data_IF_557933552470
#
_entry.id   IF_557933552470
#
_cell.length_a   1.000
_cell.length_b   1.000
_cell.length_c   1.000
_cell.angle_alpha   90.00
_cell.angle_beta   90.00
_cell.angle_gamma   90.00
#
_symmetry.space_group_name_H-M   'P 1'
#
loop_
_entity.id
_entity.type
_entity.pdbx_description
1 polymer ?
#
# COMPACT_ATOMS: atom_id res chain seq x y z
N UNK A 1 22.61 -18.51 -49.15
CA UNK A 1 21.75 -17.63 -48.93
C UNK A 1 21.06 -17.04 -48.14
N UNK A 2 21.02 -16.17 -47.03
CA UNK A 2 20.50 -15.20 -46.24
C UNK A 2 19.39 -15.77 -45.75
N UNK A 3 18.97 -15.84 -44.61
CA UNK A 3 18.81 -14.81 -43.70
C UNK A 3 18.64 -15.05 -42.36
N UNK A 4 19.62 -14.66 -41.04
CA UNK A 4 19.25 -13.44 -40.31
C UNK A 4 17.51 -13.29 -39.56
N UNK A 5 17.89 -13.37 -38.37
CA UNK A 5 16.56 -12.83 -37.88
C UNK A 5 17.38 -12.10 -36.19
N UNK A 6 17.86 -11.13 -36.08
CA UNK A 6 18.14 -10.26 -34.97
C UNK A 6 16.84 -9.80 -34.07
N UNK A 7 16.85 -9.91 -32.81
CA UNK A 7 15.11 -9.25 -32.45
C UNK A 7 14.03 -10.09 -31.98
N UNK A 8 14.41 -10.81 -30.69
CA UNK A 8 13.35 -10.95 -29.80
C UNK A 8 13.50 -10.31 -28.52
N UNK A 9 13.47 -8.88 -28.12
CA UNK A 9 11.67 -8.63 -27.75
C UNK A 9 12.14 -9.12 -26.12
N UNK A 10 12.10 -8.26 -25.68
CA UNK A 10 11.88 -8.14 -24.21
C UNK A 10 10.67 -8.54 -23.30
N UNK A 11 10.65 -10.20 -23.15
CA UNK A 11 9.52 -10.80 -22.50
C UNK A 11 9.15 -9.97 -21.11
N UNK A 12 8.36 -9.22 -20.79
CA UNK A 12 7.27 -9.63 -20.19
C UNK A 12 7.46 -10.15 -18.90
N UNK A 13 7.98 -9.37 -17.80
CA UNK A 13 8.27 -10.76 -16.39
C UNK A 13 7.29 -11.14 -16.06
N UNK A 14 7.61 -12.53 -15.94
CA UNK A 14 7.33 -13.56 -15.80
C UNK A 14 6.33 -13.13 -14.27
N UNK A 15 5.21 -13.49 -14.29
CA UNK A 15 4.47 -13.71 -13.10
C UNK A 15 5.14 -13.84 -11.92
N UNK A 16 5.80 -12.76 -10.90
CA UNK A 16 6.38 -13.66 -9.75
C UNK A 16 5.06 -14.13 -9.23
N UNK A 17 5.74 -15.52 -8.52
CA UNK A 17 4.62 -16.65 -7.63
C UNK A 17 4.64 -15.19 -6.28
N UNK A 18 3.16 -15.25 -5.89
CA UNK A 18 2.56 -14.47 -5.03
C UNK A 18 4.14 -15.14 -3.34
N UNK A 19 4.70 -13.96 -3.09
CA UNK A 19 5.76 -13.83 -2.17
C UNK A 19 4.86 -14.72 -1.03
N UNK A 20 5.84 -15.94 -0.31
CA UNK A 20 5.28 -16.47 1.02
C UNK A 20 4.75 -15.68 2.20
N UNK A 21 3.58 -16.23 2.19
CA UNK A 21 2.93 -15.44 3.42
C UNK A 21 3.88 -14.64 4.49
N UNK A 22 4.77 -14.73 4.69
CA UNK A 22 5.48 -14.14 5.39
C UNK A 22 6.28 -13.05 4.72
N UNK A 23 6.70 -12.78 3.79
CA UNK A 23 7.27 -11.78 3.00
C UNK A 23 6.14 -10.43 2.80
N UNK A 24 5.00 -11.23 2.71
CA UNK A 24 3.63 -9.72 2.95
C UNK A 24 4.11 -9.45 4.24
N UNK A 25 3.38 -10.46 5.36
CA UNK A 25 3.78 -9.82 6.79
C UNK A 25 4.96 -8.61 7.35
N UNK A 26 5.83 -9.04 6.51
CA UNK A 26 6.90 -8.37 6.68
C UNK A 26 6.73 -6.58 6.27
N UNK A 27 6.60 -6.99 4.69
CA UNK A 27 6.44 -5.91 3.85
C UNK A 27 5.33 -5.05 4.89
N UNK A 28 4.17 -5.38 5.03
CA UNK A 28 2.69 -4.82 5.76
C UNK A 28 3.39 -4.01 7.12
N UNK A 29 3.82 -4.94 7.85
CA UNK A 29 4.62 -4.23 9.02
C UNK A 29 5.89 -3.12 8.78
N UNK A 30 6.37 -3.21 8.02
CA UNK A 30 7.18 -2.05 7.35
C UNK A 30 6.43 -1.03 6.87
N UNK A 31 5.76 -1.26 6.18
CA UNK A 31 4.92 0.12 5.36
C UNK A 31 4.05 0.39 6.59
N UNK A 32 3.43 -0.15 7.50
CA UNK A 32 2.18 0.19 8.72
C UNK A 32 3.35 0.89 9.66
N UNK A 33 4.38 0.41 10.05
CA UNK A 33 5.66 1.39 10.64
C UNK A 33 5.71 2.79 10.10
N UNK A 34 6.51 2.66 8.81
CA UNK A 34 6.73 4.18 7.90
C UNK A 34 5.64 4.59 8.41
N UNK A 35 4.19 4.09 7.83
CA UNK A 35 3.17 5.65 7.97
C UNK A 35 2.94 5.86 9.16
N UNK A 36 3.01 4.95 10.08
CA UNK A 36 2.62 5.95 11.58
C UNK A 36 4.33 6.68 11.59
N UNK A 37 5.06 6.88 11.71
CA UNK A 37 6.03 7.73 11.74
C UNK A 37 5.98 9.00 10.94
N UNK A 38 5.61 8.69 9.50
CA UNK A 38 5.51 9.51 8.69
C UNK A 38 4.04 10.49 9.25
N UNK A 39 3.09 10.26 9.99
CA UNK A 39 1.77 10.59 10.58
C UNK A 39 2.15 11.45 11.71
N UNK A 40 3.12 10.85 13.11
CA UNK A 40 3.61 11.35 13.96
C UNK A 40 4.83 12.15 13.64
N UNK A 41 5.03 12.28 12.06
CA UNK A 41 6.02 13.59 12.10
C UNK A 41 5.28 15.09 11.53
N UNK A 42 3.92 14.63 10.51
CA UNK A 42 2.93 15.64 10.23
C UNK A 42 2.67 16.46 11.21
N UNK A 43 3.03 17.94 11.49
CA UNK A 43 2.38 18.95 12.14
C UNK A 43 0.62 18.72 12.46
N UNK A 44 -0.01 19.11 13.44
CA UNK A 44 -1.41 18.72 13.41
C UNK A 44 -2.38 19.40 12.84
N UNK A 45 -2.14 21.25 12.51
CA UNK A 45 -2.71 21.85 11.51
C UNK A 45 -2.95 21.33 10.26
N UNK A 46 -1.46 20.77 9.82
CA UNK A 46 -1.52 20.23 8.28
C UNK A 46 -2.35 19.09 8.05
N UNK A 47 -3.15 18.20 9.17
CA UNK A 47 -3.89 17.14 8.62
C UNK A 47 -4.92 17.52 7.49
N UNK A 48 -5.30 19.08 7.80
CA UNK A 48 -6.39 19.20 6.96
C UNK A 48 -6.20 20.10 5.45
N UNK A 49 -4.83 19.56 5.25
CA UNK A 49 -4.21 20.46 4.19
C UNK A 49 -4.40 19.43 3.32
N UNK A 50 -5.49 19.74 1.37
CA UNK A 50 -4.86 19.29 0.40
C UNK A 50 -4.61 20.04 -0.65
N UNK A 51 -4.25 18.83 -2.00
CA UNK A 51 -3.40 19.80 -2.68
C UNK A 51 -4.19 20.44 -4.11
N UNK A 52 -5.59 20.11 -3.93
CA UNK A 52 -6.54 20.92 -4.78
C UNK A 52 -8.09 20.79 -4.18
N UNK A 53 -9.13 21.33 -4.83
CA UNK A 53 -10.45 20.66 -4.61
C UNK A 53 -10.86 19.28 -4.98
N UNK A 54 -11.46 19.13 -4.33
CA UNK A 54 -12.12 17.71 -4.08
C UNK A 54 -11.44 16.20 -3.99
N UNK A 55 -9.77 16.50 -3.81
CA UNK A 55 -8.88 15.65 -3.14
C UNK A 55 -9.15 15.36 -1.44
N UNK A 56 -9.01 14.35 -1.08
CA UNK A 56 -8.73 13.90 0.30
C UNK A 56 -7.68 14.76 0.38
N UNK A 57 -7.86 15.19 2.16
CA UNK A 57 -6.76 15.91 2.63
C UNK A 57 -5.81 14.83 3.15
N UNK A 58 -4.61 15.14 4.44
CA UNK A 58 -3.65 14.26 4.37
C UNK A 58 -4.13 13.25 5.88
N UNK A 59 -4.87 14.13 6.42
CA UNK A 59 -5.58 13.04 7.38
C UNK A 59 -6.85 12.05 7.20
N UNK A 60 -7.37 12.53 5.67
CA UNK A 60 -8.34 11.67 5.31
C UNK A 60 -7.52 10.35 4.49
N UNK A 61 -6.29 10.40 4.08
CA UNK A 61 -5.60 9.53 3.50
C UNK A 61 -5.28 8.57 4.93
N UNK A 62 -4.77 9.22 5.59
CA UNK A 62 -4.18 8.23 6.35
C UNK A 62 -4.99 7.59 7.13
N UNK A 63 -6.28 8.30 7.53
CA UNK A 63 -8.06 7.65 8.15
C UNK A 63 -8.08 6.17 7.00
N UNK A 64 -7.96 6.58 5.91
CA UNK A 64 -8.18 5.66 4.88
C UNK A 64 -7.60 4.46 4.24
N UNK A 65 -5.86 4.77 4.93
CA UNK A 65 -5.17 3.51 4.90
C UNK A 65 -5.44 2.71 5.74
N UNK A 66 -5.62 3.18 7.40
CA UNK A 66 -5.98 2.24 8.47
C UNK A 66 -7.00 1.90 8.76
N UNK A 67 -8.09 2.47 7.57
CA UNK A 67 -9.48 1.93 7.34
C UNK A 67 -9.59 0.55 6.33
N UNK A 68 -8.28 0.69 5.43
CA UNK A 68 -8.37 0.06 4.67
C UNK A 68 -7.83 -1.23 5.21
N UNK A 69 -6.80 -1.87 6.01
CA UNK A 69 -5.74 -2.22 6.24
C UNK A 69 -7.20 -2.96 7.23
N UNK A 70 -7.54 -2.54 8.15
CA UNK A 70 -8.64 -2.86 9.08
C UNK A 70 -9.74 -4.45 8.06
N UNK A 71 -10.02 -3.32 6.72
CA UNK A 71 -10.98 -4.01 6.43
C UNK A 71 -10.58 -5.28 5.06
N UNK A 72 -8.93 -5.34 4.95
CA UNK A 72 -8.43 -6.34 4.17
C UNK A 72 -8.02 -7.39 5.27
N UNK A 73 -7.72 -7.24 6.95
CA UNK A 73 -6.60 -7.83 7.69
C UNK A 73 -8.43 -8.60 8.14
N UNK A 74 -9.50 -7.95 8.09
CA UNK A 74 -11.02 -8.84 8.38
C UNK A 74 -11.43 -9.93 6.81
N UNK A 75 -11.05 -9.30 6.02
CA UNK A 75 -11.13 -10.27 4.48
C UNK A 75 -10.04 -11.50 4.93
N UNK A 76 -8.87 -11.31 5.33
CA UNK A 76 -8.21 -12.75 6.06
C UNK A 76 -8.59 -13.42 7.15
N UNK A 77 -9.69 -13.32 7.88
CA UNK A 77 -10.11 -14.15 8.93
C UNK A 77 -9.30 -13.21 10.29
N UNK A 78 -8.72 -12.29 10.14
CA UNK A 78 -8.51 -11.36 11.39
C UNK A 78 -9.88 -10.67 12.09
N UNK A 79 -10.09 -11.01 13.53
CA UNK A 79 -10.87 -10.06 14.04
C UNK A 79 -10.52 -8.89 14.58
N UNK A 80 -12.10 -8.06 13.63
CA UNK A 80 -11.49 -6.62 14.02
C UNK A 80 -11.58 -6.24 15.99
N UNK A 81 -10.22 -5.14 15.91
CA UNK A 81 -9.98 -4.82 17.23
C UNK A 81 -11.30 -3.87 17.49
N UNK A 82 -12.03 -4.30 19.19
CA UNK A 82 -12.73 -3.92 19.84
C UNK A 82 -12.93 -2.20 20.24
N UNK A 83 -14.09 -1.82 19.29
CA UNK A 83 -13.82 -0.15 19.34
C UNK A 83 -13.78 0.62 17.65
N UNK A 84 -13.32 -0.41 17.03
CA UNK A 84 -12.92 -0.06 15.68
C UNK A 84 -14.05 0.31 14.59
N UNK A 85 -15.71 0.87 15.01
CA UNK A 85 -16.70 0.73 14.53
C UNK A 85 -17.31 2.23 14.64
#
# INVERSE_FOLDING_TARGET
MILSRRIFGFTLLAGEAAPPAREYLDEFRGTSAKTLALARAIPAEKYAWRPGERVRSTGEVLVHIAGGNLMLLGRAGVKSPAGSR
#
